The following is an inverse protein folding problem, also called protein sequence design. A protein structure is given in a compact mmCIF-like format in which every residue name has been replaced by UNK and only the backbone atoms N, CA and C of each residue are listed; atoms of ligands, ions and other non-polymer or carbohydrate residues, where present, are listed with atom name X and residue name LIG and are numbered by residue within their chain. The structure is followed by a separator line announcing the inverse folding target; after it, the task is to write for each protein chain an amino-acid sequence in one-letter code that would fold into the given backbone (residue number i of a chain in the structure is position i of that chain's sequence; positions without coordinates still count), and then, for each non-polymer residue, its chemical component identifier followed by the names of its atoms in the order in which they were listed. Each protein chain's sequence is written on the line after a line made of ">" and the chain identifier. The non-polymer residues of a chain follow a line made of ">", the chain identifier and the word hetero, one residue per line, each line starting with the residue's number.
data_IF_535162364944
#
_entry.id   IF_535162364944
#
_cell.length_a   1.000
_cell.length_b   1.000
_cell.length_c   1.000
_cell.angle_alpha   90.00
_cell.angle_beta   90.00
_cell.angle_gamma   90.00
#
_symmetry.space_group_name_H-M   'P 1'
#
loop_
_entity.id
_entity.type
_entity.pdbx_description
1 polymer ?
#
# COMPACT_ATOMS: atom_id res chain seq x y z
N UNK A 1 58.96 9.68 14.38
CA UNK A 1 57.57 10.50 14.47
C UNK A 1 56.54 9.79 13.81
N UNK A 2 57.05 8.81 12.57
CA UNK A 2 56.49 8.35 11.50
C UNK A 2 55.38 6.98 12.16
N UNK A 3 55.22 6.34 12.97
CA UNK A 3 55.02 5.13 13.24
C UNK A 3 53.94 5.48 13.75
N UNK A 4 53.65 6.27 15.26
CA UNK A 4 52.85 6.59 15.70
C UNK A 4 51.69 7.17 14.96
N UNK A 5 52.30 8.37 13.96
CA UNK A 5 51.05 8.59 13.16
C UNK A 5 50.26 7.86 12.31
N UNK A 6 50.63 6.72 11.56
CA UNK A 6 50.26 5.53 11.09
C UNK A 6 49.46 4.53 11.66
N UNK A 7 49.71 4.38 12.98
CA UNK A 7 48.83 3.57 13.95
C UNK A 7 47.52 4.92 14.06
N UNK A 8 47.41 5.81 14.40
CA UNK A 8 46.25 6.59 14.55
C UNK A 8 45.74 7.16 13.26
N UNK A 9 45.87 7.06 12.02
CA UNK A 9 45.55 6.99 11.16
C UNK A 9 44.71 6.02 10.59
N UNK A 10 45.70 4.39 10.77
CA UNK A 10 44.51 3.21 10.71
C UNK A 10 43.81 2.80 11.82
N UNK A 11 43.90 3.41 13.36
CA UNK A 11 42.41 3.55 14.13
C UNK A 11 41.54 4.76 13.67
N UNK A 12 41.89 5.61 12.90
CA UNK A 12 40.62 6.68 12.50
C UNK A 12 40.25 5.78 11.26
N UNK A 13 40.53 5.34 10.39
CA UNK A 13 39.81 4.49 9.25
C UNK A 13 39.51 3.51 9.64
N UNK A 14 39.67 2.65 10.29
CA UNK A 14 38.81 1.30 11.28
C UNK A 14 38.05 2.12 11.94
N UNK A 15 37.62 2.81 12.82
CA UNK A 15 36.64 3.31 13.01
C UNK A 15 35.86 4.23 12.09
N UNK A 16 36.38 4.80 11.22
CA UNK A 16 35.04 5.30 9.96
C UNK A 16 34.49 4.19 9.47
N UNK A 17 35.23 3.34 8.89
CA UNK A 17 35.07 2.11 8.50
C UNK A 17 33.83 1.66 9.09
N UNK A 18 34.17 1.39 10.50
CA UNK A 18 32.76 0.46 10.88
C UNK A 18 31.47 1.50 11.47
N UNK A 19 31.86 2.83 11.52
CA UNK A 19 30.53 4.27 11.43
C UNK A 19 30.11 3.94 9.62
N UNK A 20 30.55 3.74 9.02
CA UNK A 20 29.65 3.81 7.34
C UNK A 20 29.16 2.03 7.42
N UNK A 21 30.30 1.02 8.48
CA UNK A 21 28.88 -0.03 8.08
C UNK A 21 27.89 -0.10 9.46
N UNK A 22 28.27 0.62 10.13
CA UNK A 22 27.41 0.78 11.04
C UNK A 22 26.14 1.98 10.64
N UNK A 23 26.09 2.78 9.60
CA UNK A 23 25.06 3.53 9.11
C UNK A 23 24.92 2.88 8.11
N UNK A 24 25.25 2.08 7.33
CA UNK A 24 24.86 0.89 6.09
C UNK A 24 23.99 -0.25 7.03
N UNK A 25 24.24 -0.66 8.56
CA UNK A 25 23.11 -0.70 9.11
C UNK A 25 22.31 0.15 9.53
N UNK A 26 21.73 1.13 8.97
CA UNK A 26 20.28 1.28 8.87
C UNK A 26 19.26 -0.05 8.94
N UNK A 27 19.38 -0.57 10.56
CA UNK A 27 18.34 -1.41 10.83
C UNK A 27 17.20 -0.81 10.21
N UNK A 28 17.02 -1.18 9.25
CA UNK A 28 15.23 -1.60 8.61
C UNK A 28 14.86 -2.16 9.68
N UNK A 29 15.02 -2.18 11.16
CA UNK A 29 13.61 -2.84 11.84
C UNK A 29 12.47 -1.74 11.23
N UNK A 30 12.11 -2.38 10.15
CA UNK A 30 10.51 -2.27 9.70
C UNK A 30 10.20 -3.17 10.97
N UNK A 31 9.68 -2.29 12.31
CA UNK A 31 8.58 -2.91 12.70
C UNK A 31 7.58 -3.28 12.32
N UNK A 32 7.43 -4.55 11.37
CA UNK A 32 6.29 -4.50 10.98
C UNK A 32 5.09 -5.03 11.98
N UNK A 33 4.43 -4.04 12.19
CA UNK A 33 3.29 -4.78 13.16
C UNK A 33 2.44 -5.71 12.15
N UNK A 34 2.71 -6.44 11.57
CA UNK A 34 1.36 -7.01 11.43
C UNK A 34 0.71 -7.55 12.81
N UNK A 35 -0.66 -7.54 12.76
CA UNK A 35 -1.27 -7.99 13.92
C UNK A 35 -1.34 -9.97 13.73
N UNK A 36 -1.02 -10.27 11.99
CA UNK A 36 -1.10 -11.65 12.14
C UNK A 36 0.12 -12.26 11.16
N UNK A 37 1.17 -13.35 11.16
CA UNK A 37 1.93 -13.65 10.48
C UNK A 37 1.60 -13.21 8.82
N UNK A 38 3.09 -13.24 7.90
CA UNK A 38 2.96 -13.10 6.69
C UNK A 38 2.01 -13.85 5.83
N UNK A 39 2.48 -15.49 6.31
CA UNK A 39 2.22 -16.47 5.90
C UNK A 39 0.31 -17.14 5.90
N UNK A 40 -0.30 -16.24 6.76
CA UNK A 40 -1.91 -16.36 7.23
C UNK A 40 -2.65 -15.32 6.66
N UNK A 41 -1.41 -14.03 6.27
CA UNK A 41 -2.62 -12.95 5.36
C UNK A 41 -2.33 -13.46 3.83
N UNK A 42 -3.56 -14.22 3.31
CA UNK A 42 -4.03 -13.99 1.72
C UNK A 42 -3.99 -12.55 1.32
N UNK A 43 -2.82 -11.69 1.06
CA UNK A 43 -3.83 -10.21 0.77
C UNK A 43 -4.59 -10.06 -0.98
N UNK A 44 -6.13 -10.18 -0.19
CA UNK A 44 -6.59 -9.72 -1.40
C UNK A 44 -6.04 -8.38 -2.73
N UNK A 45 -5.47 -7.47 -2.26
CA UNK A 45 -5.40 -6.56 -2.92
C UNK A 45 -4.22 -7.20 -3.91
N UNK A 46 -3.31 -7.81 -4.35
CA UNK A 46 -2.83 -8.73 -4.85
C UNK A 46 -3.72 -10.01 -6.58
N UNK A 47 -4.49 -10.23 -5.57
CA UNK A 47 -5.68 -11.08 -6.63
C UNK A 47 -6.40 -10.03 -7.32
N UNK A 48 -7.17 -8.89 -6.64
CA UNK A 48 -7.64 -8.18 -7.23
C UNK A 48 -6.47 -6.95 -8.68
N UNK A 49 -5.27 -7.19 -8.05
CA UNK A 49 -4.45 -6.58 -8.99
C UNK A 49 -4.47 -7.33 -10.53
N UNK A 50 -3.90 -8.71 -10.26
CA UNK A 50 -3.83 -10.04 -11.39
C UNK A 50 -5.09 -9.85 -12.11
N UNK A 51 -6.59 -9.53 -11.39
CA UNK A 51 -7.69 -9.55 -12.31
C UNK A 51 -7.60 -8.19 -12.88
N UNK A 52 -7.73 -7.45 -12.60
CA UNK A 52 -7.49 -5.90 -13.14
C UNK A 52 -6.14 -6.17 -14.49
N UNK A 53 -5.31 -6.50 -13.99
CA UNK A 53 -4.13 -6.92 -15.13
C UNK A 53 -4.53 -7.78 -16.49
N UNK A 54 -5.02 -9.15 -15.66
CA UNK A 54 -5.65 -9.61 -16.75
C UNK A 54 -7.02 -9.53 -17.62
N UNK A 55 -7.30 -7.38 -17.55
CA UNK A 55 -8.51 -7.01 -18.42
C UNK A 55 -7.65 -6.42 -19.69
N UNK A 56 -6.05 -6.59 -19.42
CA UNK A 56 -5.83 -6.07 -21.24
C UNK A 56 -5.37 -4.63 -20.71
N UNK A 57 -5.10 -4.23 -19.60
CA UNK A 57 -5.09 -3.07 -18.90
C UNK A 57 -3.92 -2.36 -17.93
N UNK A 58 -2.97 -3.10 -17.99
CA UNK A 58 -1.81 -2.78 -17.19
C UNK A 58 -0.28 -2.77 -18.26
N UNK A 59 0.43 -1.84 -18.31
CA UNK A 59 1.87 -2.08 -19.28
C UNK A 59 2.87 -2.68 -18.61
N UNK A 60 2.12 -4.07 -18.27
CA UNK A 60 2.99 -5.25 -17.88
C UNK A 60 4.38 -4.65 -16.63
N UNK A 61 4.32 -3.91 -15.95
CA UNK A 61 4.81 -3.00 -14.92
C UNK A 61 5.26 -3.83 -13.63
N UNK A 62 5.95 -3.76 -13.03
CA UNK A 62 5.81 -4.58 -11.79
C UNK A 62 5.74 -3.40 -10.75
N UNK A 63 4.01 -3.66 -9.54
CA UNK A 63 3.53 -2.72 -8.90
C UNK A 63 5.01 -2.86 -7.87
N UNK A 64 4.28 -1.73 -6.70
CA UNK A 64 4.70 -1.71 -5.90
C UNK A 64 4.36 -2.13 -4.80
N UNK A 65 4.27 -2.87 -3.48
CA UNK A 65 3.58 -3.05 -2.52
C UNK A 65 4.32 -2.16 -1.20
N UNK A 66 3.82 -0.75 -1.27
CA UNK A 66 4.57 0.12 0.19
C UNK A 66 3.76 -0.35 1.59
N UNK A 67 4.55 -0.75 1.92
CA UNK A 67 4.70 -1.52 3.46
C UNK A 67 5.55 -0.27 4.47
N UNK A 68 5.68 0.72 3.82
CA UNK A 68 6.45 1.88 4.54
C UNK A 68 6.55 3.25 4.25
N UNK A 69 6.29 4.36 4.90
CA UNK A 69 6.40 5.38 5.90
C UNK A 69 5.62 6.12 5.58
N UNK A 70 4.12 6.40 6.00
CA UNK A 70 3.33 6.52 7.02
C UNK A 70 1.97 6.00 6.98
N UNK A 71 1.44 4.78 7.30
CA UNK A 71 0.62 4.51 7.90
C UNK A 71 -0.65 5.74 8.08
N UNK A 72 0.01 6.90 8.52
CA UNK A 72 -0.51 8.06 8.94
C UNK A 72 -1.47 8.86 7.89
N UNK A 73 -0.21 8.78 6.37
CA UNK A 73 -0.73 8.90 5.09
C UNK A 73 -1.89 8.49 4.45
N UNK A 74 -1.82 7.06 4.29
CA UNK A 74 -2.82 5.80 4.05
C UNK A 74 -4.27 6.30 4.62
N UNK A 75 -4.17 6.16 6.07
CA UNK A 75 -5.18 7.07 6.75
C UNK A 75 -5.71 8.10 6.45
N UNK A 76 -4.72 9.48 6.09
CA UNK A 76 -5.49 10.55 5.49
C UNK A 76 -6.00 9.86 4.05
N UNK A 77 -5.51 9.84 3.36
CA UNK A 77 -6.40 9.56 2.14
C UNK A 77 -7.91 8.57 2.59
N UNK A 78 -7.79 7.70 3.85
CA UNK A 78 -8.95 7.08 3.84
C UNK A 78 -10.03 8.10 4.59
N UNK A 79 -9.98 9.09 4.97
CA UNK A 79 -10.36 10.40 5.45
C UNK A 79 -11.13 11.01 4.60
N UNK A 80 -12.17 10.30 4.44
CA UNK A 80 -13.47 11.04 3.04
C UNK A 80 -14.42 11.04 3.51
N UNK A 81 -15.10 12.83 3.23
CA UNK A 81 -16.49 12.93 3.28
C UNK A 81 -16.46 13.04 5.19
N UNK A 82 -15.33 13.32 5.94
CA UNK A 82 -15.66 13.74 7.30
C UNK A 82 -15.85 12.05 7.93
N UNK A 83 -15.65 11.28 7.04
CA UNK A 83 -15.32 9.78 7.96
C UNK A 83 -13.41 8.92 7.84
N UNK A 84 -13.37 8.60 8.98
CA UNK A 84 -12.48 7.87 8.76
C UNK A 84 -12.23 6.23 9.00
N UNK A 85 -12.54 5.94 7.36
CA UNK A 85 -12.53 4.60 7.11
C UNK A 85 -11.31 3.24 7.50
N UNK A 86 -10.24 3.79 7.97
CA UNK A 86 -9.13 2.56 9.08
C UNK A 86 -9.65 2.51 10.42
N UNK A 87 -10.86 3.47 11.22
CA UNK A 87 -11.27 2.73 12.70
C UNK A 87 -11.30 1.80 12.27
N UNK A 88 -10.12 1.05 13.57
CA UNK A 88 -10.96 -0.20 14.64
C UNK A 88 -9.84 -1.25 13.37
N UNK A 89 -9.20 -0.87 12.42
CA UNK A 89 -8.32 -1.48 11.49
C UNK A 89 -7.35 -2.53 12.10
N UNK A 90 -7.65 -3.94 11.69
CA UNK A 90 -5.98 -4.86 12.31
C UNK A 90 -5.04 -4.69 11.31
N UNK A 91 -4.88 -4.45 10.12
CA UNK A 91 -4.05 -4.37 9.02
C UNK A 91 -4.55 -3.21 8.09
N UNK A 92 -3.56 -2.39 7.20
CA UNK A 92 -3.27 -1.74 6.06
C UNK A 92 -2.52 -2.10 4.86
N UNK A 93 -2.97 -2.58 4.02
CA UNK A 93 -1.46 -2.42 3.01
C UNK A 93 -2.25 -1.91 1.55
N UNK A 94 -1.13 -1.21 0.91
CA UNK A 94 -1.20 -0.64 0.00
C UNK A 94 -0.56 -0.57 -1.54
N UNK A 95 -1.13 -0.79 -2.24
CA UNK A 95 -0.80 -1.49 -3.52
C UNK A 95 -0.58 -0.59 -4.77
N UNK A 96 0.58 0.09 -5.24
CA UNK A 96 0.56 0.99 -6.03
C UNK A 96 0.80 0.53 -7.21
N UNK A 97 0.75 1.02 -8.73
CA UNK A 97 0.72 0.80 -9.99
C UNK A 97 0.41 1.80 -10.89
N UNK A 98 1.33 1.75 -12.06
CA UNK A 98 1.20 2.58 -13.33
C UNK A 98 2.59 3.02 -13.86
N UNK A 99 3.02 4.40 -14.77
CA UNK A 99 3.99 4.25 -14.43
C UNK A 99 4.88 5.99 -13.85
N UNK A 100 5.97 4.98 -13.67
CA UNK A 100 7.37 5.74 -12.59
C UNK A 100 7.64 6.84 -13.81
N UNK A 101 7.30 8.33 -13.85
CA UNK A 101 8.12 8.72 -14.01
C UNK A 101 9.71 9.33 -13.28
N UNK A 102 10.61 9.54 -13.76
CA UNK A 102 12.21 9.54 -13.27
C UNK A 102 12.00 10.76 -12.17
N UNK A 103 10.52 11.28 -12.27
CA UNK A 103 10.78 12.70 -11.17
C UNK A 103 9.96 12.14 -9.78
N UNK A 104 10.93 11.98 -8.52
CA UNK A 104 10.26 11.91 -7.46
C UNK A 104 9.22 12.72 -6.77
N UNK A 105 8.99 13.98 -7.52
CA UNK A 105 8.46 15.01 -7.03
C UNK A 105 6.79 15.26 -7.94
N UNK A 106 7.17 13.83 -9.11
CA UNK A 106 5.72 13.56 -9.78
C UNK A 106 4.90 12.52 -9.23
N UNK A 107 4.24 12.54 -8.49
CA UNK A 107 3.39 11.59 -7.68
C UNK A 107 2.35 10.91 -9.28
N UNK A 108 3.02 10.25 -10.18
CA UNK A 108 2.50 9.44 -11.47
C UNK A 108 1.57 7.95 -11.09
N UNK A 109 2.01 7.84 -10.13
CA UNK A 109 1.13 6.27 -9.68
C UNK A 109 -0.48 6.15 -10.54
N UNK A 110 -0.28 5.35 -11.57
CA UNK A 110 -1.59 5.09 -12.67
C UNK A 110 -3.09 4.83 -11.51
N UNK A 111 -2.90 3.98 -10.59
CA UNK A 111 -4.26 3.52 -9.62
C UNK A 111 -3.14 2.84 -8.46
N UNK A 112 -4.33 2.72 -7.27
CA UNK A 112 -4.14 2.36 -5.88
C UNK A 112 -4.83 1.62 -5.53
N UNK A 113 -4.71 0.49 -4.44
CA UNK A 113 -5.53 -0.57 -4.13
C UNK A 113 -5.11 -0.60 -2.59
N UNK A 114 -5.94 0.26 -1.76
CA UNK A 114 -5.59 -0.25 -0.38
C UNK A 114 -6.39 -1.16 0.08
N UNK A 115 -6.21 -2.19 0.96
CA UNK A 115 -6.91 -3.01 1.83
C UNK A 115 -6.40 -3.19 3.08
N UNK A 116 -7.95 -2.69 3.86
CA UNK A 116 -8.07 -2.64 5.21
C UNK A 116 -8.59 -4.01 5.51
N UNK A 117 -7.78 -4.74 6.50
CA UNK A 117 -8.58 -5.94 7.65
C UNK A 117 -8.98 -5.34 8.89
N UNK A 118 -10.22 -6.30 9.01
CA UNK A 118 -10.79 -6.20 10.40
C UNK A 118 -11.16 -7.09 11.25
N UNK A 119 -11.07 -7.54 12.58
CA UNK A 119 -11.40 -8.56 13.43
C UNK A 119 -12.75 -9.40 13.13
N UNK A 120 -13.65 -8.46 12.59
CA UNK A 120 -15.06 -9.49 12.62
C UNK A 120 -15.38 -9.09 10.73
N UNK A 121 -16.55 -10.05 10.65
CA UNK A 121 -16.89 -9.68 9.32
C UNK A 121 -17.96 -8.29 9.44
N UNK A 122 -18.93 -8.41 10.30
CA UNK A 122 -19.28 -7.03 10.28
C UNK A 122 -18.88 -6.03 10.29
N UNK A 123 -17.73 -5.50 11.01
CA UNK A 123 -16.84 -4.65 10.81
C UNK A 123 -16.53 -4.04 9.29
N UNK A 124 -16.53 -4.56 8.56
CA UNK A 124 -15.95 -5.30 7.12
C UNK A 124 -17.43 -4.78 6.42
N UNK A 125 -18.45 -5.48 6.74
CA UNK A 125 -19.77 -4.81 6.32
C UNK A 125 -20.15 -3.43 6.42
N UNK A 126 -19.87 -2.87 7.69
CA UNK A 126 -20.54 -1.44 8.20
C UNK A 126 -19.66 -0.43 7.66
N UNK A 127 -18.18 -0.62 7.47
CA UNK A 127 -17.20 0.07 6.65
C UNK A 127 -17.67 0.07 5.10
N UNK A 128 -17.38 -1.09 4.54
CA UNK A 128 -18.24 -1.45 3.12
C UNK A 128 -19.58 -0.42 2.80
N UNK A 129 -20.37 -0.81 3.51
CA UNK A 129 -21.77 0.03 3.56
C UNK A 129 -21.58 1.60 3.37
N UNK A 130 -20.92 2.14 3.95
CA UNK A 130 -20.35 3.71 4.15
C UNK A 130 -19.13 3.89 3.07
N UNK A 131 -18.26 3.71 2.64
CA UNK A 131 -17.10 3.48 1.34
C UNK A 131 -18.21 3.66 0.29
N UNK A 132 -19.07 2.59 0.22
CA UNK A 132 -19.98 2.70 -0.94
C UNK A 132 -20.92 3.77 -1.52
N UNK A 133 -21.48 4.23 -0.25
CA UNK A 133 -22.19 5.73 -0.12
C UNK A 133 -21.52 6.80 -0.42
N UNK A 134 -19.99 6.57 0.13
CA UNK A 134 -19.20 7.83 0.28
C UNK A 134 -18.65 7.80 -1.55
N UNK A 135 -18.39 6.62 -1.85
CA UNK A 135 -17.19 6.85 -3.47
C UNK A 135 -18.87 7.15 -4.56
N UNK A 136 -19.69 7.78 -4.31
CA UNK A 136 -20.59 8.55 -5.09
C UNK A 136 -20.85 9.64 -5.07
N UNK A 137 -20.31 10.38 -3.55
CA UNK A 137 -20.02 11.72 -3.07
C UNK A 137 -19.50 12.31 -3.35
N UNK A 138 -17.47 11.48 -3.06
CA UNK A 138 -16.55 12.23 -2.72
C UNK A 138 -15.87 11.38 -3.46
N UNK A 139 -14.46 12.28 -3.61
CA UNK A 139 -13.30 11.23 -4.08
C UNK A 139 -12.37 10.59 -2.94
N UNK A 140 -11.24 10.06 -3.47
CA UNK A 140 -10.30 10.27 -2.47
C UNK A 140 -9.50 11.44 -1.76
N UNK A 141 -8.95 11.14 -0.58
CA UNK A 141 -8.20 12.89 0.12
C UNK A 141 -7.00 12.44 -0.51
N UNK A 142 -6.48 12.44 -1.64
CA UNK A 142 -5.43 12.59 -2.31
C UNK A 142 -4.98 14.06 -2.92
N UNK A 143 -4.58 15.34 -2.12
CA UNK A 143 -4.38 16.76 -2.95
C UNK A 143 -4.18 16.69 -4.47
N UNK A 144 -4.04 17.40 -5.07
CA UNK A 144 -4.25 17.87 -6.41
C UNK A 144 -5.23 16.74 -7.46
N UNK A 145 -4.62 15.58 -7.26
CA UNK A 145 -5.53 14.91 -8.06
C UNK A 145 -7.04 14.49 -8.11
N UNK A 146 -7.70 14.71 -6.51
CA UNK A 146 -8.98 14.02 -6.75
C UNK A 146 -9.56 13.01 -7.28
N UNK A 147 -8.90 11.66 -6.92
CA UNK A 147 -9.56 10.73 -8.07
C UNK A 147 -10.87 9.80 -7.33
N UNK A 148 -11.32 9.36 -8.54
CA UNK A 148 -12.63 8.58 -8.15
C UNK A 148 -11.99 7.17 -7.36
N UNK A 149 -13.12 6.67 -6.49
CA UNK A 149 -12.60 5.51 -6.06
C UNK A 149 -13.97 4.47 -6.59
N UNK A 150 -13.75 2.94 -5.76
CA UNK A 150 -14.77 2.41 -6.07
C UNK A 150 -14.36 1.21 -4.45
N UNK A 151 -14.94 0.51 -3.92
CA UNK A 151 -14.84 0.04 -2.99
C UNK A 151 -15.40 -1.87 -3.63
N UNK A 152 -14.90 -2.59 -2.76
CA UNK A 152 -15.02 -4.18 -2.49
C UNK A 152 -14.73 -4.57 -1.46
N UNK A 153 -15.92 -5.74 -0.80
CA UNK A 153 -15.48 -5.89 0.42
C UNK A 153 -15.28 -7.50 0.22
N UNK A 154 -14.28 -8.19 0.77
CA UNK A 154 -14.07 -9.66 1.01
C UNK A 154 -13.81 -10.12 2.55
N UNK A 155 -14.75 -11.19 2.62
CA UNK A 155 -14.11 -11.41 4.61
C UNK A 155 -14.36 -10.54 5.19
N UNK A 156 -13.16 -10.37 5.76
CA UNK A 156 -13.00 -9.59 6.69
C UNK A 156 -12.28 -7.95 6.17
N UNK A 157 -12.12 -8.15 5.27
CA UNK A 157 -11.17 -6.64 4.41
C UNK A 157 -12.15 -6.07 3.39
N UNK A 158 -11.86 -4.75 3.77
CA UNK A 158 -12.30 -4.24 2.47
C UNK A 158 -11.23 -3.38 1.61
N UNK A 159 -11.68 -3.04 0.17
CA UNK A 159 -10.25 -3.06 -1.06
C UNK A 159 -11.09 -1.27 -1.38
N UNK A 160 -10.35 -0.21 -1.08
CA UNK A 160 -10.45 0.71 -1.74
C UNK A 160 -9.55 0.86 -3.26
N UNK A 161 -10.43 0.85 -3.89
CA UNK A 161 -9.08 0.95 -5.66
C UNK A 161 -10.00 2.66 -6.20
N UNK A 162 -8.38 3.42 -6.31
CA UNK A 162 -8.72 4.31 -6.71
C UNK A 162 -7.82 4.20 -8.02
N UNK A 163 -8.16 5.70 -9.13
CA UNK A 163 -7.39 5.96 -10.18
C UNK A 163 -7.16 7.33 -10.75
N UNK A 164 -5.62 7.77 -10.39
CA UNK A 164 -5.47 9.17 -10.58
C UNK A 164 -4.82 9.37 -11.82
N UNK A 165 -5.08 8.50 -12.69
CA UNK A 165 -5.15 9.04 -14.31
C UNK A 165 -6.48 8.14 -14.75
N UNK A 166 -7.54 9.48 -15.42
CA UNK A 166 -8.54 9.57 -15.99
C UNK A 166 -8.46 7.79 -17.03
N UNK A 167 -7.51 7.51 -17.91
CA UNK A 167 -7.32 6.23 -18.46
C UNK A 167 -7.52 4.87 -17.93
N UNK A 168 -7.49 5.25 -16.01
CA UNK A 168 -7.90 4.08 -15.53
C UNK A 168 -9.18 4.35 -14.95
N UNK A 169 -9.94 5.02 -15.34
CA UNK A 169 -11.51 4.92 -14.89
C UNK A 169 -12.80 3.84 -15.00
N UNK A 170 -12.32 3.10 -16.04
CA UNK A 170 -12.87 2.17 -16.73
C UNK A 170 -12.59 0.70 -16.15
N UNK A 171 -11.29 0.86 -15.17
CA UNK A 171 -11.00 0.08 -14.20
C UNK A 171 -11.89 -0.29 -12.96
N UNK A 172 -12.36 1.27 -12.58
CA UNK A 172 -13.16 1.06 -11.48
C UNK A 172 -14.54 0.19 -11.69
N UNK A 173 -14.64 0.28 -12.78
CA UNK A 173 -16.10 -0.14 -12.89
C UNK A 173 -16.54 -1.99 -12.98
N UNK A 174 -14.58 -2.09 -13.23
CA UNK A 174 -14.65 -3.74 -12.93
C UNK A 174 -14.41 -4.19 -11.64
N UNK A 175 -14.11 -3.38 -10.90
CA UNK A 175 -14.01 -3.90 -9.12
C UNK A 175 -15.17 -4.08 -8.71
N UNK A 176 -16.22 -3.82 -8.99
CA UNK A 176 -17.67 -3.90 -8.46
C UNK A 176 -18.30 -6.31 -9.56
N UNK A 177 -17.36 -5.97 -10.39
CA UNK A 177 -17.57 -7.11 -10.92
C UNK A 177 -16.48 -8.47 -10.60
N UNK A 178 -15.68 -7.87 -9.79
CA UNK A 178 -14.52 -8.87 -9.25
C UNK A 178 -14.78 -9.74 -8.41
N UNK A 179 -14.25 -10.81 -7.94
CA UNK A 179 -14.70 -12.26 -7.06
C UNK A 179 -13.54 -12.58 -6.90
N UNK A 180 -12.78 -12.76 -5.59
CA UNK A 180 -11.59 -12.92 -4.99
C UNK A 180 -11.78 -14.72 -5.55
N UNK A 181 -10.50 -15.41 -5.53
CA UNK A 181 -10.09 -16.86 -5.50
C UNK A 181 -11.31 -17.69 -4.51
N UNK A 182 -11.70 -18.53 -5.26
CA UNK A 182 -12.25 -19.73 -4.05
C UNK A 182 -10.78 -20.02 -3.83
N UNK A 183 -10.55 -20.13 -2.20
CA UNK A 183 -9.40 -21.09 -1.72
C UNK A 183 -9.98 -22.54 -2.12
N UNK A 184 -9.57 -22.80 -3.34
CA UNK A 184 -10.16 -24.35 -2.62
C UNK A 184 -8.95 -24.81 -1.74
N UNK A 185 -9.53 -25.10 -0.71
CA UNK A 185 -9.31 -25.69 0.74
C UNK A 185 -8.17 -27.21 0.33
N UNK A 186 -7.00 -26.99 1.05
CA UNK A 186 -6.39 -27.81 0.73
C UNK A 186 -6.82 -28.98 1.59
N UNK A 187 -7.40 -29.83 1.40
CA UNK A 187 -7.98 -31.29 2.40
C UNK A 187 -6.37 -31.87 2.48
#
# INVERSE_FOLDING_TARGET
>A
MGKSMYKLFVLFISLFLTSLISSAQEKRCITEIYSVEKSQSKSYVRELELYLKSKGLYDNKKSRETITSSIKEIKKKLQIGNIDFTRGNIFIVELLGGKIYEDPEEWCEGFGIIEIGFSTEQQAVDIFKKAKMASQKYTMNIPIYRPPFRCVRVGKSVLFVYSINVNMDKYLDLVESWQPLKCESPF
#
